data_IF_175870970548
#
_entry.id   IF_175870970548
#
_cell.length_a   1.000
_cell.length_b   1.000
_cell.length_c   1.000
_cell.angle_alpha   90.00
_cell.angle_beta   90.00
_cell.angle_gamma   90.00
#
_symmetry.space_group_name_H-M   'P 1'
#
loop_
_entity.id
_entity.type
_entity.pdbx_description
1 polymer ?
#
# COMPACT_ATOMS: atom_id res chain seq x y z
N UNK A 1 5.97 -13.52 4.64
CA UNK A 1 5.29 -12.99 6.37
C UNK A 1 4.11 -13.62 6.43
N UNK A 2 2.93 -12.94 5.49
CA UNK A 2 1.60 -13.53 5.77
C UNK A 2 1.25 -14.95 5.26
N UNK A 3 1.98 -15.94 4.26
CA UNK A 3 2.02 -17.09 4.27
C UNK A 3 2.61 -17.67 5.29
N UNK A 4 2.64 -17.41 6.45
CA UNK A 4 3.54 -18.03 7.78
C UNK A 4 4.53 -18.87 7.19
N UNK A 5 5.46 -18.64 6.58
CA UNK A 5 6.79 -19.26 5.96
C UNK A 5 8.06 -18.10 6.97
N UNK A 6 8.36 -19.57 7.34
CA UNK A 6 9.70 -19.15 8.38
C UNK A 6 10.39 -18.19 7.68
N UNK A 7 11.26 -18.88 6.51
CA UNK A 7 11.89 -17.78 5.95
C UNK A 7 11.65 -18.02 4.57
N UNK A 8 12.29 -16.81 3.75
CA UNK A 8 12.26 -16.78 2.47
C UNK A 8 14.30 -16.71 1.42
N UNK A 9 14.09 -17.35 0.68
CA UNK A 9 15.33 -17.05 -0.68
C UNK A 9 15.05 -16.53 -1.63
N UNK A 10 15.31 -15.64 -2.25
CA UNK A 10 15.17 -15.04 -3.50
C UNK A 10 16.63 -14.78 -4.20
N UNK A 11 16.29 -15.14 -5.61
CA UNK A 11 17.63 -14.79 -6.40
C UNK A 11 17.72 -13.31 -6.57
N UNK A 12 19.19 -12.94 -6.57
CA UNK A 12 19.40 -11.18 -6.80
C UNK A 12 19.39 -11.46 -8.16
N UNK A 13 19.14 -10.03 -8.71
CA UNK A 13 19.65 -9.93 -9.97
C UNK A 13 19.97 -8.06 -9.87
N UNK A 14 19.96 -7.29 -10.89
CA UNK A 14 20.28 -5.99 -11.29
C UNK A 14 20.01 -4.97 -9.93
N UNK A 15 18.48 -5.17 -10.26
CA UNK A 15 17.62 -4.41 -9.34
C UNK A 15 18.29 -4.68 -7.30
N UNK A 16 18.74 -5.48 -7.19
CA UNK A 16 19.16 -6.19 -5.78
C UNK A 16 20.69 -5.45 -5.51
N UNK A 17 21.19 -5.03 -6.84
CA UNK A 17 23.01 -4.83 -6.92
C UNK A 17 22.81 -2.66 -6.75
N UNK A 18 21.47 -2.58 -7.11
CA UNK A 18 21.62 -1.12 -7.47
C UNK A 18 20.73 -0.47 -5.97
N UNK A 19 19.71 -1.23 -5.32
CA UNK A 19 19.59 -1.01 -4.15
C UNK A 19 20.52 -0.81 -2.75
N UNK A 20 21.65 -2.11 -3.10
CA UNK A 20 22.45 -2.22 -2.02
C UNK A 20 24.00 -0.96 -2.52
N UNK A 21 23.75 -0.18 -4.11
CA UNK A 21 24.79 0.55 -4.40
C UNK A 21 23.83 1.95 -3.63
N UNK A 22 22.74 2.29 -3.88
CA UNK A 22 22.29 3.24 -3.02
C UNK A 22 22.26 2.93 -1.21
N UNK A 23 22.32 2.26 -1.06
CA UNK A 23 23.02 1.99 0.38
C UNK A 23 24.29 2.03 0.69
N UNK A 24 25.21 2.68 -0.23
CA UNK A 24 26.50 2.99 0.26
C UNK A 24 27.43 1.22 0.24
N UNK A 25 26.81 0.38 -0.41
CA UNK A 25 26.72 -0.95 -0.21
C UNK A 25 27.08 -2.09 -1.70
N UNK A 26 27.54 -1.51 -2.55
CA UNK A 26 27.77 -1.64 -3.85
C UNK A 26 28.87 -3.46 -3.90
N UNK A 27 29.62 -2.96 -3.29
CA UNK A 27 30.83 -3.76 -3.04
C UNK A 27 30.35 -5.26 -2.37
N UNK A 28 29.06 -4.97 -1.55
CA UNK A 28 28.66 -6.49 -1.08
C UNK A 28 27.60 -6.98 -1.77
N UNK A 29 27.67 -6.61 -2.85
CA UNK A 29 26.59 -7.40 -3.71
C UNK A 29 27.07 -8.87 -4.31
N UNK A 30 26.46 -9.93 -4.07
CA UNK A 30 27.26 -11.37 -4.59
C UNK A 30 25.90 -11.72 -5.07
N UNK A 31 25.82 -12.45 -6.45
CA UNK A 31 24.72 -13.08 -7.37
C UNK A 31 24.68 -14.21 -6.20
N UNK A 32 23.14 -14.44 -5.73
CA UNK A 32 22.49 -16.08 -5.00
C UNK A 32 21.59 -15.94 -6.02
N UNK A 33 21.51 -17.51 -6.36
CA UNK A 33 20.99 -18.15 -7.48
C UNK A 33 20.66 -19.62 -6.75
N UNK A 34 19.66 -20.48 -7.04
CA UNK A 34 20.45 -22.18 -6.95
C UNK A 34 21.13 -22.59 -7.58
N UNK A 35 21.56 -23.65 -7.40
CA UNK A 35 22.61 -24.49 -7.70
C UNK A 35 21.83 -25.44 -8.87
N UNK A 36 23.34 -25.69 -9.78
CA UNK A 36 22.56 -26.61 -11.06
C UNK A 36 21.66 -27.34 -11.39
N UNK A 37 21.50 -28.31 -9.86
CA UNK A 37 20.60 -29.46 -9.83
C UNK A 37 19.79 -28.35 -8.11
N UNK A 38 18.53 -28.11 -8.17
CA UNK A 38 17.99 -28.13 -6.53
C UNK A 38 16.53 -28.98 -6.73
N UNK A 39 16.76 -29.12 -5.07
CA UNK A 39 14.84 -30.48 -5.55
C UNK A 39 14.21 -29.48 -4.44
N UNK A 40 12.71 -29.27 -4.76
CA UNK A 40 12.17 -28.23 -4.02
C UNK A 40 10.54 -29.83 -3.95
N UNK A 41 10.25 -29.68 -2.92
CA UNK A 41 8.89 -30.47 -2.39
C UNK A 41 7.52 -29.64 -3.30
N UNK A 42 7.49 -28.69 -4.28
CA UNK A 42 6.67 -28.04 -4.74
C UNK A 42 6.94 -26.63 -5.21
N UNK A 43 6.21 -26.66 -6.92
CA UNK A 43 6.29 -25.28 -7.37
C UNK A 43 5.15 -24.50 -7.79
N UNK A 44 5.04 -23.19 -7.42
CA UNK A 44 4.24 -22.28 -7.58
C UNK A 44 4.64 -20.95 -8.58
N UNK A 45 3.84 -21.13 -10.10
CA UNK A 45 4.20 -20.50 -10.85
C UNK A 45 3.34 -19.10 -10.84
N UNK A 46 3.91 -18.29 -11.27
CA UNK A 46 3.53 -16.64 -11.22
C UNK A 46 3.42 -16.00 -12.32
N UNK A 47 2.67 -16.15 -13.36
CA UNK A 47 2.78 -14.77 -14.36
C UNK A 47 2.46 -13.56 -14.04
N UNK A 48 3.88 -12.30 -13.77
CA UNK A 48 3.44 -11.16 -13.66
C UNK A 48 3.43 -10.63 -14.43
N UNK A 49 2.91 -10.82 -15.84
CA UNK A 49 2.52 -10.66 -17.19
C UNK A 49 0.62 -10.09 -17.23
N UNK A 50 0.53 -11.18 -16.56
CA UNK A 50 -1.06 -11.45 -16.24
C UNK A 50 -1.63 -10.85 -15.43
N UNK A 51 -0.75 -9.89 -14.11
CA UNK A 51 -1.23 -9.29 -13.32
C UNK A 51 -1.83 -8.29 -13.31
N UNK A 52 -3.44 -7.58 -12.90
CA UNK A 52 -3.70 -6.53 -13.11
C UNK A 52 -3.40 -5.69 -11.78
N UNK A 53 -4.02 -4.31 -11.69
CA UNK A 53 -4.19 -3.88 -10.72
C UNK A 53 -4.90 -4.11 -9.84
N UNK A 54 -4.22 -4.56 -8.36
CA UNK A 54 -5.18 -4.95 -7.26
C UNK A 54 -5.26 -4.05 -5.86
N UNK A 55 -6.79 -4.47 -5.34
CA UNK A 55 -6.76 -4.17 -4.03
C UNK A 55 -6.92 -5.43 -3.13
N UNK A 56 -6.54 -5.02 -1.55
CA UNK A 56 -6.74 -5.79 -0.80
C UNK A 56 -7.85 -5.46 0.45
N UNK A 57 -9.06 -5.49 0.69
CA UNK A 57 -10.17 -4.90 0.86
C UNK A 57 -9.78 -5.27 2.58
N UNK A 58 -10.53 -4.19 3.89
CA UNK A 58 -10.05 -4.34 4.92
C UNK A 58 -11.08 -6.16 5.41
N UNK A 59 -10.78 -6.85 6.34
CA UNK A 59 -9.59 -6.79 7.11
C UNK A 59 -8.72 -7.96 6.83
N UNK A 60 -8.10 -8.35 5.82
CA UNK A 60 -7.57 -9.72 5.57
C UNK A 60 -6.51 -8.99 4.33
N UNK A 61 -5.70 -9.79 3.85
CA UNK A 61 -4.79 -9.59 2.37
C UNK A 61 -5.34 -10.39 1.65
N UNK A 62 -5.94 -11.33 1.87
CA UNK A 62 -6.63 -11.94 1.27
C UNK A 62 -8.57 -11.70 0.35
N UNK A 63 -8.21 -11.03 1.06
CA UNK A 63 -9.88 -9.86 0.52
C UNK A 63 -9.38 -9.37 -0.33
N UNK A 64 -9.07 -9.88 -1.41
CA UNK A 64 -7.92 -9.30 -3.02
C UNK A 64 -9.14 -9.47 -3.83
N UNK A 65 -8.96 -8.11 -4.96
CA UNK A 65 -10.07 -7.73 -6.17
C UNK A 65 -8.88 -6.96 -6.75
N UNK A 66 -9.50 -7.31 -8.16
CA UNK A 66 -8.47 -6.05 -9.19
C UNK A 66 -9.72 -5.16 -9.19
N UNK A 67 -8.76 -3.98 -9.18
CA UNK A 67 -9.85 -2.38 -9.07
C UNK A 67 -10.60 -2.78 -10.27
N UNK A 68 -10.97 -3.12 -11.42
CA UNK A 68 -11.33 -3.20 -11.87
C UNK A 68 -13.09 -4.00 -11.81
N UNK A 69 -12.41 -5.02 -11.10
CA UNK A 69 -13.79 -5.89 -10.66
C UNK A 69 -14.67 -5.09 -9.58
N UNK A 70 -13.65 -5.14 -8.73
CA UNK A 70 -14.52 -3.94 -7.35
C UNK A 70 -15.13 -2.50 -7.86
N UNK A 71 -14.84 -2.07 -9.20
CA UNK A 71 -15.59 -1.26 -9.39
C UNK A 71 -16.64 -1.59 -10.50
N UNK A 72 -16.80 -2.65 -11.02
CA UNK A 72 -18.00 -3.19 -11.52
C UNK A 72 -19.08 -3.62 -10.59
N UNK A 73 -18.42 -3.74 -9.22
CA UNK A 73 -19.35 -4.49 -8.40
C UNK A 73 -19.19 -4.22 -6.83
N UNK A 74 -19.25 -2.54 -6.73
CA UNK A 74 -19.07 -2.15 -5.56
C UNK A 74 -19.85 -1.99 -4.37
N UNK A 75 -21.43 -1.91 -4.46
CA UNK A 75 -22.34 -2.21 -3.93
C UNK A 75 -21.90 -3.76 -2.76
N UNK A 76 -22.42 -4.49 -3.59
CA UNK A 76 -22.57 -6.34 -3.26
C UNK A 76 -20.99 -6.46 -2.62
N UNK A 77 -19.69 -5.86 -3.27
CA UNK A 77 -18.42 -6.50 -2.34
C UNK A 77 -18.28 -5.81 -1.17
N UNK A 78 -18.19 -4.44 -1.44
CA UNK A 78 -17.97 -3.30 -0.42
C UNK A 78 -19.28 -3.77 0.97
N UNK A 79 -20.53 -4.03 0.89
CA UNK A 79 -21.59 -4.66 1.54
C UNK A 79 -20.94 -6.32 2.47
N UNK A 80 -20.34 -6.76 1.70
CA UNK A 80 -20.15 -8.02 2.57
C UNK A 80 -18.55 -8.02 2.71
N UNK A 81 -17.80 -7.51 2.78
CA UNK A 81 -16.76 -6.83 3.39
C UNK A 81 -16.77 -6.43 4.68
N UNK A 82 -18.20 -5.30 4.63
CA UNK A 82 -18.87 -4.96 6.03
C UNK A 82 -19.58 -6.03 6.96
N UNK A 83 -19.70 -6.83 6.58
CA UNK A 83 -20.81 -7.76 6.62
C UNK A 83 -19.44 -8.79 7.82
N UNK A 84 -17.85 -9.03 7.07
CA UNK A 84 -17.38 -9.62 7.35
C UNK A 84 -16.34 -9.30 8.39
N UNK A 85 -16.54 -7.99 8.32
CA UNK A 85 -15.73 -6.84 9.39
C UNK A 85 -16.54 -7.06 10.27
N UNK A 86 -17.81 -6.30 10.08
CA UNK A 86 -18.25 -6.83 11.66
C UNK A 86 -18.71 -7.83 12.31
N UNK A 87 -18.54 -9.28 11.82
CA UNK A 87 -18.16 -10.63 12.43
C UNK A 87 -17.10 -10.60 12.97
N UNK A 88 -15.84 -10.01 12.35
CA UNK A 88 -15.06 -10.08 12.56
C UNK A 88 -14.28 -9.55 14.07
N UNK A 89 -15.08 -8.43 14.18
CA UNK A 89 -14.76 -7.40 14.90
C UNK A 89 -15.45 -7.61 16.50
N UNK A 90 -17.11 -8.28 15.97
CA UNK A 90 -17.64 -9.09 17.22
C UNK A 90 -18.68 -7.75 17.76
N UNK A 91 -18.37 -6.70 17.43
CA UNK A 91 -19.24 -5.37 18.43
C UNK A 91 -19.82 -4.56 17.33
N UNK A 92 -21.39 -4.76 18.10
CA UNK A 92 -22.45 -3.67 17.55
C UNK A 92 -22.40 -2.24 17.17
N UNK A 93 -21.60 -1.63 18.23
CA UNK A 93 -21.66 -0.48 18.53
C UNK A 93 -20.52 0.75 17.69
N UNK A 94 -19.32 -0.25 16.91
CA UNK A 94 -18.90 0.45 16.07
C UNK A 94 -19.28 -0.78 14.56
N UNK A 95 -18.77 0.37 13.56
CA UNK A 95 -19.65 -0.26 12.25
C UNK A 95 -18.87 0.53 11.03
N UNK A 96 -18.22 -0.43 10.40
CA UNK A 96 -17.21 0.40 9.15
C UNK A 96 -18.33 0.67 7.95
N UNK A 97 -18.54 1.39 7.46
CA UNK A 97 -19.60 1.91 6.46
C UNK A 97 -18.60 1.96 5.19
N UNK A 98 -18.40 1.45 4.60
CA UNK A 98 -17.61 1.47 3.31
C UNK A 98 -18.98 1.92 2.54
N UNK A 99 -20.11 1.22 1.67
CA UNK A 99 -20.97 1.96 0.97
C UNK A 99 -21.51 3.25 0.93
N UNK A 100 -21.47 4.05 1.97
CA UNK A 100 -21.33 5.34 2.28
C UNK A 100 -20.59 6.24 1.35
N UNK A 101 -19.33 5.26 1.30
CA UNK A 101 -18.16 5.78 0.23
C UNK A 101 -18.23 6.24 -1.18
N UNK A 102 -19.36 5.28 -1.75
CA UNK A 102 -19.75 5.41 -3.26
C UNK A 102 -20.29 6.86 -4.06
N UNK A 103 -19.47 7.38 -4.08
CA UNK A 103 -19.91 8.75 -5.02
C UNK A 103 -20.27 8.27 -6.82
N UNK A 104 -21.00 8.83 -6.93
CA UNK A 104 -21.55 8.57 -8.64
C UNK A 104 -21.04 7.49 -9.30
N UNK A 105 -21.32 6.36 -8.29
CA UNK A 105 -20.80 5.05 -8.51
C UNK A 105 -19.64 4.55 -8.80
N UNK A 106 -19.11 5.18 -8.11
CA UNK A 106 -17.13 5.46 -7.46
C UNK A 106 -16.95 5.12 -6.06
N UNK A 107 -15.96 4.72 -5.93
CA UNK A 107 -15.32 4.22 -4.26
C UNK A 107 -14.57 5.53 -4.62
N UNK A 108 -14.86 6.47 -3.29
CA UNK A 108 -13.95 7.29 -2.62
C UNK A 108 -12.83 6.66 -1.68
N UNK A 109 -12.17 7.01 -1.66
CA UNK A 109 -11.17 6.97 -0.28
C UNK A 109 -10.45 8.14 0.59
N UNK A 110 -10.34 8.16 1.86
CA UNK A 110 -9.83 8.87 2.80
C UNK A 110 -8.53 9.44 2.92
N UNK A 111 -7.97 8.47 2.62
CA UNK A 111 -6.50 8.27 2.82
C UNK A 111 -5.17 7.35 1.99
N UNK A 112 -4.24 8.23 1.40
CA UNK A 112 -3.41 7.24 0.67
C UNK A 112 -2.08 7.06 1.45
N UNK A 113 -1.17 6.02 1.66
CA UNK A 113 -0.38 5.77 2.37
C UNK A 113 0.97 4.99 1.57
N UNK A 114 2.05 5.50 1.31
CA UNK A 114 2.99 4.91 0.74
C UNK A 114 3.99 4.27 1.57
N UNK A 115 4.40 3.25 2.45
CA UNK A 115 5.41 3.43 3.22
C UNK A 115 6.27 1.96 3.72
N UNK A 116 6.95 2.18 4.51
CA UNK A 116 7.51 0.29 5.21
C UNK A 116 8.33 0.23 4.19
N UNK A 117 9.13 -1.26 4.57
CA UNK A 117 9.35 -2.42 3.92
C UNK A 117 9.02 -2.52 2.18
N UNK A 118 8.31 -2.64 2.05
CA UNK A 118 7.32 -3.35 0.86
C UNK A 118 6.83 -1.60 0.34
N UNK A 119 5.92 -0.63 0.48
CA UNK A 119 6.09 0.51 -0.02
C UNK A 119 6.93 1.82 -0.55
N UNK A 120 7.69 1.97 0.83
CA UNK A 120 9.08 3.03 0.31
C UNK A 120 10.44 2.68 0.24
N UNK A 121 10.19 1.75 -1.07
CA UNK A 121 11.21 1.06 -1.95
C UNK A 121 11.61 2.71 -3.10
N UNK A 122 12.95 3.05 -3.49
CA UNK A 122 13.37 3.86 -4.10
C UNK A 122 11.79 4.20 -5.35
N UNK A 123 12.13 3.01 -5.88
CA UNK A 123 10.85 2.22 -7.46
C UNK A 123 9.88 2.73 -7.42
N UNK A 124 9.30 2.27 -6.24
CA UNK A 124 7.92 2.66 -6.08
C UNK A 124 7.68 3.74 -5.67
N UNK A 125 7.96 4.50 -4.41
CA UNK A 125 8.00 6.21 -5.38
C UNK A 125 8.59 7.23 -6.31
N UNK A 126 9.75 6.71 -6.90
CA UNK A 126 9.70 7.07 -8.07
C UNK A 126 8.11 6.80 -9.00
N UNK A 127 7.93 5.80 -9.33
CA UNK A 127 6.99 5.42 -10.09
C UNK A 127 5.48 6.68 -9.94
N UNK A 128 5.30 6.64 -8.04
CA UNK A 128 4.55 7.36 -7.77
C UNK A 128 4.04 8.66 -8.02
N UNK A 129 5.77 8.96 -7.54
CA UNK A 129 5.84 10.64 -8.00
C UNK A 129 5.49 11.00 -9.81
N UNK A 130 6.14 9.90 -10.79
CA UNK A 130 6.23 10.48 -12.01
C UNK A 130 4.54 10.23 -12.63
N UNK A 131 3.72 9.41 -11.89
CA UNK A 131 2.12 9.42 -11.92
C UNK A 131 1.50 10.83 -11.27
N UNK A 132 2.34 11.38 -10.55
CA UNK A 132 1.88 12.78 -9.77
C UNK A 132 2.24 13.82 -10.33
N UNK A 133 3.44 13.60 -11.57
CA UNK A 133 3.47 14.93 -11.84
C UNK A 133 2.57 15.81 -12.47
N UNK A 134 2.37 17.15 -12.46
CA UNK A 134 1.91 18.01 -12.32
C UNK A 134 -0.04 17.74 -12.28
N UNK A 135 -0.41 17.40 -11.15
CA UNK A 135 -1.42 17.11 -10.46
C UNK A 135 -1.34 17.82 -9.50
N UNK A 136 -2.66 17.69 -8.37
CA UNK A 136 -2.52 18.41 -7.11
C UNK A 136 -3.93 17.62 -6.62
N UNK A 137 -3.53 16.40 -5.64
CA UNK A 137 -4.90 15.80 -5.06
C UNK A 137 -4.09 14.91 -3.67
N UNK A 138 -3.02 15.45 -2.99
CA UNK A 138 -2.37 14.70 -2.11
C UNK A 138 -2.47 15.75 -0.77
N UNK A 139 -3.76 16.62 -1.13
CA UNK A 139 -3.95 17.45 0.17
C UNK A 139 -5.54 17.54 0.13
N UNK A 140 -6.50 18.34 1.21
CA UNK A 140 -7.65 18.63 1.29
C UNK A 140 -8.34 17.03 1.77
N UNK A 141 -9.67 16.63 1.56
CA UNK A 141 -10.30 15.85 2.04
C UNK A 141 -10.00 14.59 1.71
N UNK A 142 -8.78 14.64 0.78
CA UNK A 142 -8.05 13.29 0.67
C UNK A 142 -6.28 13.58 0.65
N UNK A 143 -5.66 12.76 1.75
CA UNK A 143 -4.55 13.18 2.16
C UNK A 143 -3.36 12.27 1.50
N UNK A 144 -2.24 12.34 1.19
CA UNK A 144 -0.90 11.53 0.97
C UNK A 144 0.13 11.65 1.58
N UNK A 145 0.41 10.45 2.44
CA UNK A 145 1.82 10.33 3.08
C UNK A 145 2.56 9.46 2.55
N UNK A 146 3.98 10.23 2.33
CA UNK A 146 5.19 8.91 1.38
C UNK A 146 6.48 8.85 2.77
N UNK A 147 6.59 7.54 3.07
CA UNK A 147 7.73 7.18 4.34
C UNK A 147 8.44 6.78 3.42
N UNK A 148 10.08 7.05 2.91
CA UNK A 148 10.77 6.35 2.16
C UNK A 148 11.38 5.06 3.21
N UNK A 149 11.50 4.06 2.73
CA UNK A 149 11.93 3.15 3.53
C UNK A 149 13.16 3.11 3.98
N UNK A 150 14.30 4.17 4.09
CA UNK A 150 15.53 4.50 4.94
C UNK A 150 16.07 5.23 4.28
N UNK A 151 17.07 5.97 4.91
CA UNK A 151 17.75 7.18 5.29
C UNK A 151 18.28 7.28 3.38
N UNK A 152 19.37 6.07 3.11
CA UNK A 152 19.49 6.36 1.63
C UNK A 152 18.68 6.74 0.64
N UNK A 153 17.23 5.99 0.45
CA UNK A 153 16.52 6.04 0.01
C UNK A 153 16.02 7.56 -0.04
N UNK A 154 16.22 8.25 1.17
CA UNK A 154 15.18 9.54 1.40
C UNK A 154 16.23 10.62 0.62
N UNK A 155 17.99 10.37 1.09
CA UNK A 155 18.65 11.20 0.41
C UNK A 155 18.68 10.96 -1.51
N UNK A 156 18.80 9.91 -2.28
CA UNK A 156 18.63 9.53 -3.22
C UNK A 156 17.29 10.39 -4.06
N UNK A 157 16.01 10.20 -3.18
CA UNK A 157 15.18 10.62 -3.84
C UNK A 157 15.01 12.37 -3.26
N UNK A 158 15.74 12.83 -2.64
CA UNK A 158 15.96 14.02 -2.75
C UNK A 158 16.96 14.69 -4.06
N UNK A 159 17.87 13.89 -4.01
CA UNK A 159 18.75 14.19 -5.04
C UNK A 159 18.48 14.29 -6.88
N UNK A 160 17.70 13.41 -6.47
CA UNK A 160 17.07 13.19 -8.19
C UNK A 160 15.83 13.88 -8.04
N UNK A 161 15.60 15.01 -7.47
CA UNK A 161 14.35 16.24 -7.36
C UNK A 161 12.70 15.29 -7.01
N UNK A 162 12.82 13.80 -6.68
CA UNK A 162 11.64 13.25 -6.51
C UNK A 162 10.49 13.74 -5.42
N UNK A 163 11.47 14.30 -4.20
CA UNK A 163 10.51 14.50 -3.27
C UNK A 163 10.51 15.89 -3.45
N UNK A 164 10.38 16.88 -4.57
CA UNK A 164 10.10 18.19 -4.85
C UNK A 164 8.73 17.96 -5.27
N UNK A 165 8.84 16.92 -6.54
CA UNK A 165 7.63 16.58 -7.10
C UNK A 165 6.15 16.72 -6.57
N UNK A 166 6.44 14.94 -5.77
CA UNK A 166 5.38 14.64 -4.32
C UNK A 166 4.80 16.19 -3.61
N UNK A 167 6.02 16.81 -2.95
CA UNK A 167 5.59 18.04 -2.33
C UNK A 167 4.24 18.98 -3.05
N UNK A 168 5.01 19.21 -4.61
CA UNK A 168 4.01 20.04 -5.23
C UNK A 168 3.11 19.03 -5.87
N UNK A 169 2.81 17.68 -5.69
CA UNK A 169 1.20 17.69 -5.80
C UNK A 169 0.51 17.41 -4.18
N UNK A 170 1.06 18.02 -3.31
CA UNK A 170 0.40 18.13 -2.48
C UNK A 170 0.81 17.03 -1.18
N UNK A 171 1.56 16.15 -1.34
CA UNK A 171 2.05 15.24 -0.75
C UNK A 171 2.31 15.23 0.95
N UNK A 172 2.62 14.81 1.59
CA UNK A 172 3.19 15.03 3.12
C UNK A 172 4.46 14.11 2.73
N UNK A 173 5.79 14.49 3.14
CA UNK A 173 6.71 13.76 3.32
C UNK A 173 7.11 13.47 4.65
N UNK A 174 7.53 11.88 4.73
CA UNK A 174 7.65 11.48 6.35
C UNK A 174 9.51 10.68 6.49
N UNK A 175 9.93 10.62 7.25
CA UNK A 175 11.22 10.16 7.64
C UNK A 175 10.91 8.99 7.63
N UNK A 176 11.74 7.77 7.42
CA UNK A 176 11.95 6.46 7.45
C UNK A 176 11.21 6.29 8.71
N UNK A 177 10.18 5.48 8.65
CA UNK A 177 9.02 5.03 9.57
C UNK A 177 8.44 3.84 9.93
N UNK A 178 8.42 2.94 10.27
CA UNK A 178 7.59 1.51 9.87
C UNK A 178 6.33 2.18 10.92
N UNK A 179 5.47 3.15 11.26
CA UNK A 179 4.56 3.54 12.24
C UNK A 179 3.28 3.04 10.92
N UNK A 180 3.01 3.43 10.12
CA UNK A 180 1.92 2.98 9.34
C UNK A 180 1.35 1.74 9.19
N UNK A 181 2.38 0.53 9.27
CA UNK A 181 2.07 -0.99 9.72
C UNK A 181 1.64 -1.63 10.49
N UNK A 182 1.43 -0.69 12.03
CA UNK A 182 1.18 -1.26 13.25
C UNK A 182 0.90 0.34 13.95
N UNK A 183 -0.09 1.18 13.74
CA UNK A 183 -0.77 2.21 14.06
C UNK A 183 0.03 3.28 14.68
N UNK A 184 1.26 3.30 14.58
CA UNK A 184 1.60 4.57 14.63
C UNK A 184 2.62 5.75 13.92
N UNK A 185 1.07 6.14 13.55
CA UNK A 185 1.48 7.46 12.54
C UNK A 185 0.41 7.26 11.48
N UNK A 186 -0.17 8.07 10.63
CA UNK A 186 -0.90 8.45 9.85
C UNK A 186 -2.11 7.29 10.00
N UNK A 187 -2.68 7.22 11.17
CA UNK A 187 -4.28 6.95 11.61
C UNK A 187 -5.08 7.56 11.24
N UNK A 188 -6.13 6.24 10.19
CA UNK A 188 -6.88 7.25 9.39
C UNK A 188 -8.45 7.87 10.71
N UNK A 189 -9.03 8.53 10.57
CA UNK A 189 -9.85 8.75 11.08
C UNK A 189 -11.17 8.02 11.47
N UNK A 190 -12.20 7.97 12.12
CA UNK A 190 -12.85 6.97 12.28
C UNK A 190 -14.02 6.79 11.30
N UNK A 191 -14.20 5.75 10.74
CA UNK A 191 -14.97 5.46 9.21
C UNK A 191 -14.36 5.90 8.47
N UNK A 192 -13.58 6.24 7.93
CA UNK A 192 -11.93 6.26 7.47
C UNK A 192 -11.97 5.17 6.62
N UNK A 193 -11.35 5.43 5.25
CA UNK A 193 -10.59 4.03 4.70
C UNK A 193 -9.58 4.39 3.91
N UNK A 194 -8.77 3.54 4.15
CA UNK A 194 -6.92 4.32 4.04
C UNK A 194 -6.78 3.30 2.81
N UNK A 195 -6.26 4.01 1.20
CA UNK A 195 -5.55 3.00 1.06
C UNK A 195 -3.91 3.24 1.14
N UNK A 196 -2.95 1.37 0.82
CA UNK A 196 -1.84 1.50 1.54
C UNK A 196 -1.20 0.42 0.90
N UNK A 197 0.20 1.41 0.44
CA UNK A 197 1.46 0.76 0.01
C UNK A 197 2.18 -0.21 1.18
N UNK A 198 1.35 -1.13 2.33
CA UNK A 198 2.41 -1.67 3.43
C UNK A 198 1.72 -3.18 3.19
N UNK A 199 2.90 -3.56 4.55
CA UNK A 199 2.38 -5.43 4.28
C UNK A 199 1.32 -5.54 4.86
N UNK A 200 0.23 -5.11 5.57
CA UNK A 200 -0.84 -5.51 6.36
C UNK A 200 -1.93 -4.67 6.32
N UNK A 201 -3.32 -5.20 6.76
CA UNK A 201 -4.37 -4.24 6.75
C UNK A 201 -5.55 -5.71 8.07
N UNK A 202 -4.78 -6.44 8.25
CA UNK A 202 -5.64 -6.56 9.89
C UNK A 202 -6.28 -6.02 10.49
N UNK A 203 -7.27 -6.21 11.49
CA UNK A 203 -8.26 -5.57 12.25
C UNK A 203 -7.06 -4.33 13.27
N UNK A 204 -7.33 -3.06 13.51
CA UNK A 204 -6.62 -2.56 14.46
C UNK A 204 -4.91 -2.00 14.18
N UNK A 205 -4.60 -2.49 12.71
CA UNK A 205 -3.36 -2.45 11.89
C UNK A 205 -2.73 -0.96 12.02
N UNK A 206 -3.76 -0.25 11.40
CA UNK A 206 -3.91 1.36 11.41
C UNK A 206 -4.11 2.04 12.10
N UNK A 207 -4.06 1.56 13.75
CA UNK A 207 -4.30 2.35 14.70
C UNK A 207 -5.70 2.62 15.36
N UNK A 208 -6.83 2.02 15.01
CA UNK A 208 -8.21 2.39 15.84
C UNK A 208 -8.18 1.41 16.86
N UNK A 209 -9.12 2.09 17.77
CA UNK A 209 -9.34 1.10 18.75
C UNK A 209 -11.09 0.94 18.94
N UNK A 210 -11.53 -0.38 18.37
CA UNK A 210 -12.74 -0.20 18.56
C UNK A 210 -12.95 -0.50 19.90
N UNK A 211 -12.30 -0.87 21.07
CA UNK A 211 -13.08 -0.63 22.46
C UNK A 211 -13.25 0.66 22.73
N UNK A 212 -13.05 1.94 21.94
CA UNK A 212 -12.66 3.44 22.19
C UNK A 212 -13.85 3.66 21.31
N UNK A 213 -14.61 2.76 20.59
CA UNK A 213 -15.91 3.53 19.77
C UNK A 213 -14.61 3.78 18.01
N UNK A 214 -13.92 3.11 18.13
CA UNK A 214 -13.16 3.50 16.70
C UNK A 214 -12.72 2.76 15.79
N UNK A 215 -13.48 2.65 14.81
CA UNK A 215 -12.99 2.01 13.68
C UNK A 215 -12.75 2.41 12.23
N UNK A 216 -11.93 2.37 11.54
CA UNK A 216 -11.45 2.73 10.23
C UNK A 216 -10.69 1.08 9.05
N UNK A 217 -10.92 1.46 8.09
CA UNK A 217 -10.45 0.25 7.24
C UNK A 217 -9.40 0.67 6.43
N UNK A 218 -8.56 -0.39 6.18
CA UNK A 218 -7.50 -0.16 5.56
C UNK A 218 -7.10 -1.18 4.41
N UNK A 219 -6.85 -0.37 2.96
CA UNK A 219 -7.16 -1.63 1.98
C UNK A 219 -5.59 -1.24 1.70
N UNK A 220 -4.99 -2.99 0.92
CA UNK A 220 -3.54 -2.62 0.10
C UNK A 220 -3.42 -2.71 -1.34
N UNK A 221 -3.02 -1.64 -1.67
CA UNK A 221 -2.83 -1.42 -2.83
C UNK A 221 -1.06 -1.21 -3.12
N UNK A 222 -0.78 -1.19 -4.33
CA UNK A 222 0.83 -0.89 -4.99
C UNK A 222 0.94 0.96 -4.49
N UNK A 223 1.79 1.54 -5.16
CA UNK A 223 1.70 2.92 -5.15
C UNK A 223 1.50 3.62 -6.58
N UNK A 224 1.61 2.65 -7.65
CA UNK A 224 1.40 3.55 -9.10
C UNK A 224 -0.34 3.83 -8.88
N UNK A 225 -1.33 2.75 -8.21
CA UNK A 225 -2.10 2.72 -7.87
C UNK A 225 -2.99 3.64 -7.16
N UNK A 226 -2.33 4.01 -6.02
CA UNK A 226 -2.15 4.49 -5.08
C UNK A 226 -1.81 6.68 -5.79
N UNK A 227 -1.53 6.57 -6.51
CA UNK A 227 -0.83 7.93 -6.84
C UNK A 227 -1.92 8.26 -7.96
N UNK A 228 -2.56 7.45 -8.60
CA UNK A 228 -3.55 7.35 -9.86
C UNK A 228 -4.92 7.87 -9.18
N UNK A 229 -4.83 7.47 -7.72
CA UNK A 229 -6.06 7.79 -7.17
C UNK A 229 -5.95 8.91 -6.56
N UNK A 230 -5.06 9.44 -6.34
CA UNK A 230 -4.51 10.38 -5.56
C UNK A 230 -4.77 11.95 -6.69
N UNK A 231 -3.99 11.31 -7.49
CA UNK A 231 -4.34 12.83 -9.16
C UNK A 231 -5.52 12.87 -9.44
N UNK A 232 -6.71 11.83 -8.95
CA UNK A 232 -8.37 12.29 -9.42
C UNK A 232 -8.83 12.38 -7.90
N UNK A 233 -8.18 12.66 -7.02
CA UNK A 233 -8.40 13.73 -6.30
C UNK A 233 -9.05 12.35 -4.60
N UNK A 234 -8.78 11.12 -4.66
CA UNK A 234 -9.18 10.08 -3.87
C UNK A 234 -9.92 9.35 -4.04
N UNK A 235 -10.44 8.98 -5.71
CA UNK A 235 -11.58 8.42 -6.38
C UNK A 235 -10.52 7.55 -6.90
N UNK A 236 -11.05 5.97 -6.04
CA UNK A 236 -10.20 4.57 -6.72
C UNK A 236 -9.88 4.62 -7.99
N UNK A 237 -8.45 4.51 -8.34
CA UNK A 237 -8.51 4.24 -9.49
C UNK A 237 -7.09 3.45 -10.35
N UNK A 238 -7.39 2.82 -10.75
CA UNK A 238 -6.12 1.76 -11.09
C UNK A 238 -4.95 2.46 -11.84
N UNK A 239 -4.07 1.99 -11.73
CA UNK A 239 -2.53 2.51 -12.53
C UNK A 239 -2.08 1.48 -13.84
#
# INVERSE_FOLDING_TARGET
TETTCLSSIWETDEVTQRFLAVHGRAVDYKKLAPADLAYYDGVVEVDLSAIRPMIALPMHPSNAFTIEELNANLEDILHACEQDVQKLIGRKDVQLDLCSKIENGKLRVDQGVIAGCAGGLYDSIYEAASILKGHTGGCGDYALSVYPGSQPIMMELVRTGVIGELMASGATIRTAFCGPCFGAGDVPANGALSIRHTTRNFPSREGSKPGSGQLSGVALMDARSIAATTANGGILTPA
#
